data_IF_406923253719
#
_entry.id   IF_406923253719
#
_cell.length_a   1.000
_cell.length_b   1.000
_cell.length_c   1.000
_cell.angle_alpha   90.00
_cell.angle_beta   90.00
_cell.angle_gamma   90.00
#
_symmetry.space_group_name_H-M   'P 1'
#
loop_
_entity.id
_entity.type
_entity.pdbx_description
1 polymer ?
#
# COMPACT_ATOMS: atom_id res chain seq x y z
N UNK A 1 -31.13 -10.50 0.12
CA UNK A 1 -30.44 -9.97 -0.56
C UNK A 1 -31.37 -9.48 -2.02
N UNK A 2 -31.70 -8.23 -2.26
CA UNK A 2 -32.42 -8.22 -3.17
C UNK A 2 -32.19 -8.33 -4.80
N UNK A 3 -32.72 -9.13 -5.91
CA UNK A 3 -32.32 -9.86 -6.82
C UNK A 3 -31.75 -8.14 -7.76
N UNK A 4 -31.99 -6.84 -7.41
CA UNK A 4 -31.51 -6.14 -8.00
C UNK A 4 -30.24 -5.30 -7.77
N UNK A 5 -30.01 -5.47 -6.43
CA UNK A 5 -28.67 -5.25 -5.85
C UNK A 5 -27.62 -6.69 -6.49
N UNK A 6 -28.19 -7.94 -6.19
CA UNK A 6 -26.97 -8.91 -7.25
C UNK A 6 -26.99 -8.18 -8.31
N UNK A 7 -28.23 -7.79 -9.48
CA UNK A 7 -27.59 -7.45 -10.94
C UNK A 7 -26.81 -5.79 -11.22
N UNK A 8 -27.08 -5.20 -9.81
CA UNK A 8 -26.27 -4.03 -9.75
C UNK A 8 -24.51 -4.33 -9.59
N UNK A 9 -24.70 -5.39 -8.47
CA UNK A 9 -23.39 -5.49 -7.82
C UNK A 9 -22.53 -6.76 -9.48
N UNK A 10 -23.00 -7.10 -10.48
CA UNK A 10 -22.60 -7.80 -11.50
C UNK A 10 -22.55 -6.90 -12.51
N UNK A 11 -23.53 -5.61 -13.16
CA UNK A 11 -22.88 -4.32 -14.13
C UNK A 11 -22.12 -3.68 -13.02
N UNK A 12 -21.61 -3.34 -12.02
CA UNK A 12 -20.22 -2.70 -11.12
C UNK A 12 -18.88 -3.37 -11.44
N UNK A 13 -19.08 -4.93 -11.52
CA UNK A 13 -17.97 -5.88 -12.10
C UNK A 13 -17.67 -6.22 -13.37
N UNK A 14 -18.74 -5.74 -14.19
CA UNK A 14 -18.34 -5.56 -15.71
C UNK A 14 -17.76 -4.62 -15.76
N UNK A 15 -18.17 -2.91 -15.45
CA UNK A 15 -17.92 -1.58 -16.11
C UNK A 15 -16.25 -1.88 -15.27
N UNK A 16 -15.83 -2.37 -14.11
CA UNK A 16 -14.55 -2.47 -13.27
C UNK A 16 -13.60 -3.24 -14.15
N UNK A 17 -14.20 -4.40 -14.94
CA UNK A 17 -13.12 -5.38 -15.88
C UNK A 17 -13.29 -4.29 -17.24
N UNK A 18 -14.18 -3.62 -17.56
CA UNK A 18 -13.65 -3.02 -18.91
C UNK A 18 -12.90 -1.78 -18.34
N UNK A 19 -12.96 -0.90 -17.57
CA UNK A 19 -12.06 0.03 -17.65
C UNK A 19 -10.95 -0.49 -17.18
N UNK A 20 -10.38 -1.88 -16.29
CA UNK A 20 -9.15 -2.72 -16.14
C UNK A 20 -8.48 -2.70 -17.85
N UNK A 21 -9.30 -3.28 -18.51
CA UNK A 21 -9.20 -3.51 -19.91
C UNK A 21 -8.86 -2.38 -20.95
N UNK A 22 -9.30 -1.47 -20.95
CA UNK A 22 -8.96 -0.31 -20.79
C UNK A 22 -7.82 0.73 -20.85
N UNK A 23 -7.48 0.56 -19.35
CA UNK A 23 -6.31 1.31 -18.73
C UNK A 23 -5.16 0.22 -19.39
N UNK A 24 -5.28 -1.23 -19.71
CA UNK A 24 -3.96 -1.77 -20.16
C UNK A 24 -3.63 -1.29 -21.89
N UNK A 25 -4.38 -0.36 -22.30
CA UNK A 25 -3.75 0.37 -23.29
C UNK A 25 -2.53 1.74 -23.08
N UNK A 26 -3.14 2.42 -22.27
CA UNK A 26 -2.28 3.29 -21.34
C UNK A 26 -1.31 3.06 -20.08
N UNK A 27 -0.11 2.96 -20.47
CA UNK A 27 0.92 3.26 -19.38
C UNK A 27 0.30 4.16 -18.11
N UNK A 28 -0.77 4.23 -17.59
CA UNK A 28 -0.84 4.66 -16.43
C UNK A 28 -0.15 3.77 -14.85
N UNK A 29 0.19 5.02 -14.19
CA UNK A 29 0.50 4.18 -12.70
C UNK A 29 -0.14 3.08 -12.10
N UNK A 30 -1.54 2.69 -12.41
CA UNK A 30 -2.00 1.78 -12.14
C UNK A 30 -1.81 0.38 -12.51
N UNK A 31 -1.22 0.20 -13.92
CA UNK A 31 -1.32 -0.58 -14.35
C UNK A 31 0.07 -1.11 -14.28
N UNK A 32 1.08 -0.39 -13.83
CA UNK A 32 2.31 -0.81 -13.03
C UNK A 32 1.85 -1.32 -11.75
N UNK A 33 1.19 -0.54 -11.12
CA UNK A 33 0.96 -1.09 -9.65
C UNK A 33 -0.01 -2.67 -9.32
N UNK A 34 -0.47 -3.12 -10.87
CA UNK A 34 -0.97 -4.10 -10.69
C UNK A 34 -0.37 -5.35 -11.36
N UNK A 35 0.82 -4.75 -12.26
CA UNK A 35 1.88 -5.37 -12.52
C UNK A 35 2.91 -6.12 -11.73
N UNK A 36 3.19 -5.45 -10.33
CA UNK A 36 4.12 -5.00 -9.59
C UNK A 36 3.38 -6.04 -8.49
N UNK A 37 2.29 -5.89 -8.34
CA UNK A 37 1.17 -6.76 -7.41
C UNK A 37 1.11 -8.35 -7.91
N UNK A 38 0.79 -8.43 -8.80
CA UNK A 38 1.28 -9.98 -10.02
C UNK A 38 2.70 -10.46 -9.89
N UNK A 39 3.72 -9.67 -9.93
CA UNK A 39 5.01 -10.39 -9.86
C UNK A 39 5.17 -10.93 -8.47
N UNK A 40 4.45 -9.97 -6.89
CA UNK A 40 4.65 -10.75 -5.94
C UNK A 40 4.02 -12.56 -5.88
N UNK A 41 2.80 -12.56 -7.10
CA UNK A 41 2.47 -13.79 -6.77
C UNK A 41 3.27 -15.06 -7.46
N UNK A 42 3.77 -14.47 -8.83
CA UNK A 42 4.15 -15.08 -9.70
C UNK A 42 5.47 -15.14 -10.11
N UNK A 43 5.95 -14.18 -9.58
CA UNK A 43 7.56 -14.15 -9.47
C UNK A 43 8.45 -13.98 -8.33
N UNK A 44 7.69 -14.44 -7.47
CA UNK A 44 8.28 -14.32 -6.32
C UNK A 44 9.33 -15.65 -5.66
N UNK A 45 10.34 -15.92 -5.74
CA UNK A 45 11.04 -16.94 -5.25
C UNK A 45 11.62 -16.77 -4.02
N UNK A 46 11.66 -15.39 -3.42
CA UNK A 46 12.34 -15.47 -1.83
C UNK A 46 10.85 -14.66 -1.15
N UNK A 47 10.97 -14.73 -0.19
CA UNK A 47 10.08 -13.74 0.90
C UNK A 47 10.43 -12.69 0.84
N UNK A 48 12.29 -11.89 0.54
CA UNK A 48 12.62 -10.66 0.29
C UNK A 48 12.10 -10.33 -1.19
N UNK A 49 11.98 -11.19 -1.99
CA UNK A 49 11.60 -10.42 -3.89
C UNK A 49 10.03 -10.43 -3.35
N UNK A 50 9.59 -10.86 -2.80
CA UNK A 50 7.62 -10.87 -2.35
C UNK A 50 7.57 -9.56 -1.91
N UNK A 51 8.47 -8.97 -0.54
CA UNK A 51 8.41 -7.90 -0.18
C UNK A 51 8.80 -6.85 -1.38
N UNK A 52 9.53 -6.88 -1.85
CA UNK A 52 10.16 -6.37 -3.07
C UNK A 52 9.14 -5.37 -3.85
N UNK A 53 8.86 -6.81 -4.42
CA UNK A 53 7.91 -6.63 -5.71
C UNK A 53 6.18 -5.78 -4.70
N UNK A 54 6.07 -6.24 -3.68
CA UNK A 54 4.45 -5.70 -2.71
C UNK A 54 5.01 -4.09 -2.21
N UNK A 55 6.53 -3.98 -1.79
CA UNK A 55 7.00 -2.38 -1.77
C UNK A 55 6.89 -1.87 -2.98
N UNK A 56 7.04 -2.23 -4.14
CA UNK A 56 7.18 -1.62 -5.82
C UNK A 56 6.01 -1.34 -5.99
N UNK A 57 4.67 -2.02 -5.71
CA UNK A 57 3.33 -1.57 -6.11
C UNK A 57 2.88 -0.30 -4.95
N UNK A 58 3.35 -0.96 -3.91
CA UNK A 58 2.71 0.54 -2.63
C UNK A 58 3.10 1.59 -3.45
N UNK A 59 4.94 1.77 -3.52
CA UNK A 59 5.52 3.08 -4.26
C UNK A 59 5.08 3.36 -5.89
N UNK A 60 4.35 2.89 -6.78
CA UNK A 60 3.31 2.80 -7.79
C UNK A 60 2.06 3.86 -7.69
N UNK A 61 1.55 3.27 -6.35
CA UNK A 61 0.11 3.67 -6.33
C UNK A 61 -0.06 5.02 -5.17
N UNK A 62 1.20 5.48 -4.05
CA UNK A 62 1.27 6.46 -3.25
C UNK A 62 2.60 7.71 -3.62
N UNK A 63 3.64 7.49 -4.24
CA UNK A 63 5.02 8.13 -4.91
C UNK A 63 4.48 8.48 -6.71
N UNK A 64 4.84 10.27 -6.01
CA UNK A 64 5.31 10.58 -7.91
C UNK A 64 6.26 10.18 -8.19
N UNK A 65 6.15 10.60 -9.76
CA UNK A 65 7.15 10.22 -10.42
C UNK A 65 8.69 11.03 -10.43
N UNK A 66 8.62 11.86 -9.78
CA UNK A 66 9.38 12.99 -9.48
C UNK A 66 9.97 13.09 -8.02
N UNK A 67 9.93 12.17 -7.39
CA UNK A 67 9.68 12.08 -6.15
C UNK A 67 11.06 11.31 -5.93
N UNK A 68 12.28 11.84 -5.01
CA UNK A 68 13.84 11.60 -5.36
C UNK A 68 13.93 11.22 -3.97
N UNK A 69 13.39 12.22 -2.73
CA UNK A 69 13.92 12.33 -1.18
C UNK A 69 13.06 11.52 -0.47
N UNK A 70 13.38 11.40 0.84
CA UNK A 70 12.80 10.82 1.47
C UNK A 70 11.49 9.67 1.38
N UNK A 71 11.73 8.90 0.04
CA UNK A 71 10.79 7.56 -0.60
C UNK A 71 10.24 6.57 0.90
N UNK A 72 10.89 6.48 1.35
CA UNK A 72 9.98 5.34 2.22
C UNK A 72 9.68 6.18 3.89
N UNK A 73 9.96 7.65 4.10
CA UNK A 73 9.50 8.41 5.35
C UNK A 73 7.76 8.41 4.31
N UNK A 74 8.15 9.15 3.20
CA UNK A 74 6.19 9.67 2.63
C UNK A 74 5.89 8.96 2.17
N UNK A 75 5.94 7.34 1.86
CA UNK A 75 5.44 6.38 1.61
C UNK A 75 4.90 5.63 2.47
N UNK A 76 5.53 5.68 3.83
CA UNK A 76 5.19 5.01 5.17
C UNK A 76 4.08 5.66 5.46
N UNK A 77 4.15 7.22 6.15
CA UNK A 77 3.10 8.40 5.99
C UNK A 77 1.72 8.17 5.64
N UNK A 78 2.19 8.10 3.92
CA UNK A 78 0.96 8.79 3.25
C UNK A 78 -0.15 7.30 2.95
N UNK A 79 0.43 6.02 3.30
CA UNK A 79 -0.17 4.58 3.22
C UNK A 79 -1.04 4.55 4.99
N UNK A 80 -0.13 5.14 6.36
CA UNK A 80 -0.85 5.16 7.52
C UNK A 80 -2.24 6.18 7.16
N UNK A 81 -1.75 7.45 7.01
CA UNK A 81 -3.23 8.00 6.83
C UNK A 81 -4.49 7.43 6.68
N UNK A 82 -3.75 6.69 5.06
CA UNK A 82 -5.06 6.18 4.20
C UNK A 82 -5.80 5.23 4.85
N UNK A 83 -4.62 4.26 5.88
CA UNK A 83 -5.36 3.42 6.43
C UNK A 83 -6.07 3.14 7.49
N UNK A 84 -5.82 4.81 8.71
CA UNK A 84 -6.68 5.20 9.09
C UNK A 84 -7.83 5.57 9.20
N UNK A 85 -8.22 5.69 7.97
CA UNK A 85 -9.47 6.47 7.47
C UNK A 85 -10.54 5.07 7.84
N UNK A 86 -9.64 3.93 7.33
CA UNK A 86 -10.30 2.60 7.45
C UNK A 86 -10.23 2.12 8.85
N UNK A 87 -9.62 2.75 9.86
CA UNK A 87 -9.85 2.22 11.29
C UNK A 87 -8.55 1.09 11.44
N UNK A 88 -7.48 1.07 11.00
CA UNK A 88 -6.32 1.16 11.32
C UNK A 88 -5.21 1.78 11.87
N UNK A 89 -4.24 0.85 12.61
CA UNK A 89 -3.57 1.57 13.81
C UNK A 89 -2.27 2.46 12.81
N UNK A 90 -2.02 3.52 12.30
CA UNK A 90 -1.10 4.32 11.71
C UNK A 90 0.21 4.04 11.95
N UNK A 91 0.38 4.10 13.83
CA UNK A 91 1.71 3.50 14.04
C UNK A 91 2.27 2.17 13.52
N UNK A 92 1.36 1.73 13.89
CA UNK A 92 1.61 -0.27 13.32
C UNK A 92 1.75 -0.04 11.65
N UNK A 93 0.60 0.48 11.01
CA UNK A 93 0.93 0.61 9.51
C UNK A 93 2.46 0.97 9.60
N UNK A 94 2.98 2.27 9.54
CA UNK A 94 4.12 3.11 9.44
C UNK A 94 5.20 2.18 9.76
N UNK A 95 5.23 1.84 11.04
CA UNK A 95 6.26 0.41 11.11
C UNK A 95 6.60 -0.55 10.50
N UNK A 96 5.35 -1.25 10.15
CA UNK A 96 5.14 -2.21 8.93
C UNK A 96 6.00 -2.01 7.93
N UNK A 97 5.79 -0.59 6.95
CA UNK A 97 6.15 -0.47 5.77
C UNK A 97 7.58 0.01 5.39
N UNK A 98 8.03 1.08 7.57
CA UNK A 98 9.64 1.18 7.19
C UNK A 98 10.62 -0.09 7.64
N UNK A 99 10.02 -1.01 7.95
CA UNK A 99 10.58 -2.18 8.27
C UNK A 99 10.64 -2.98 6.96
N UNK A 100 9.33 -3.34 5.78
CA UNK A 100 9.31 -4.33 4.86
C UNK A 100 10.30 -3.43 3.55
N UNK A 101 10.61 -1.64 3.83
CA UNK A 101 11.05 -1.21 3.21
C UNK A 101 12.67 -1.06 3.09
N UNK A 102 13.18 -1.44 4.28
CA UNK A 102 14.46 -1.66 4.81
C UNK A 102 15.02 -3.29 3.75
N UNK A 103 13.85 -4.17 3.85
CA UNK A 103 14.45 -5.47 3.39
C UNK A 103 14.23 -5.30 1.83
N UNK A 104 13.09 -4.76 1.24
CA UNK A 104 13.72 -4.26 -0.27
C UNK A 104 14.26 -3.35 -0.81
N UNK A 105 15.12 -2.37 0.14
CA UNK A 105 16.32 -1.58 -0.05
C UNK A 105 17.71 -2.59 0.00
N UNK A 106 17.47 -3.38 0.85
CA UNK A 106 18.71 -4.43 1.26
C UNK A 106 18.54 -5.17 0.15
N UNK A 107 17.66 -6.30 0.05
CA UNK A 107 17.54 -7.29 -1.32
C UNK A 107 17.74 -6.38 -2.54
N UNK A 108 17.49 -5.59 -2.90
CA UNK A 108 17.62 -4.90 -4.11
C UNK A 108 18.92 -4.29 -4.41
N UNK A 109 20.08 -4.74 -3.08
CA UNK A 109 21.71 -4.43 -3.44
C UNK A 109 22.24 -5.92 -3.04
N UNK A 110 21.23 -7.20 -3.63
CA UNK A 110 21.91 -8.59 -3.60
C UNK A 110 22.13 -8.86 -1.90
N UNK A 111 21.48 -7.97 -1.32
CA UNK A 111 21.39 -8.74 0.54
C UNK A 111 20.24 -9.47 0.92
N UNK A 112 20.65 -9.97 1.75
CA UNK A 112 19.63 -11.52 2.38
C UNK A 112 18.85 -11.13 3.48
N UNK A 113 18.08 -10.86 4.00
CA UNK A 113 17.74 -10.97 5.53
C UNK A 113 17.35 -12.22 6.64
N UNK A 114 17.94 -12.16 7.72
CA UNK A 114 18.15 -13.65 8.43
C UNK A 114 16.59 -13.41 9.50
N UNK A 115 15.76 -12.55 9.09
CA UNK A 115 14.41 -12.27 9.94
C UNK A 115 13.48 -13.97 10.61
N UNK A 116 13.14 -13.94 11.38
CA UNK A 116 12.34 -14.83 11.93
C UNK A 116 10.83 -14.68 11.93
N UNK A 117 10.58 -13.40 11.80
CA UNK A 117 9.22 -12.95 11.68
C UNK A 117 8.78 -12.75 9.87
N UNK A 118 10.12 -13.03 8.86
CA UNK A 118 9.90 -12.75 7.60
C UNK A 118 8.32 -13.47 6.86
N UNK A 119 8.12 -14.35 7.04
CA UNK A 119 6.48 -14.92 6.62
C UNK A 119 5.86 -14.19 7.15
N UNK A 120 5.42 -14.12 8.24
CA UNK A 120 4.42 -13.10 8.70
C UNK A 120 4.59 -11.99 8.25
N UNK A 121 5.51 -11.29 8.14
CA UNK A 121 5.55 -10.20 7.70
C UNK A 121 5.53 -9.96 6.47
N UNK A 122 6.28 -10.59 5.63
CA UNK A 122 5.47 -10.64 3.84
C UNK A 122 4.16 -11.12 3.94
N UNK A 123 3.21 -11.79 4.54
CA UNK A 123 1.73 -11.35 4.64
C UNK A 123 1.06 -10.44 4.54
N UNK A 124 1.92 -9.84 6.11
CA UNK A 124 0.94 -8.30 6.35
C UNK A 124 0.87 -7.32 5.38
N UNK A 125 2.36 -7.45 4.56
CA UNK A 125 2.79 -6.24 3.63
C UNK A 125 1.79 -6.59 2.88
N UNK A 126 2.04 -8.29 1.89
CA UNK A 126 0.48 -8.35 0.63
C UNK A 126 -0.51 -7.98 1.46
N UNK A 127 -1.38 -8.05 2.12
CA UNK A 127 -2.64 -8.02 2.48
C UNK A 127 -2.95 -6.37 2.60
N UNK A 128 -1.53 -5.63 3.32
CA UNK A 128 -1.88 -4.29 3.34
C UNK A 128 -1.63 -3.51 1.91
N UNK A 129 -1.15 -3.92 1.14
CA UNK A 129 -0.86 -3.95 -0.49
C UNK A 129 -2.04 -4.13 -1.31
N UNK A 130 -2.91 -5.40 -1.34
CA UNK A 130 -4.21 -5.80 -1.62
C UNK A 130 -5.14 -4.52 -1.31
N UNK A 131 -5.04 -4.21 -0.11
CA UNK A 131 -5.82 -3.16 0.85
C UNK A 131 -5.41 -2.17 -0.69
N UNK A 132 -4.70 -1.36 -0.24
CA UNK A 132 -4.36 -0.05 -0.83
C UNK A 132 -4.79 -0.34 -2.36
N UNK A 133 -4.17 -1.39 -3.10
CA UNK A 133 -4.43 -1.46 -4.65
C UNK A 133 -6.18 -1.27 -4.64
N UNK A 134 -6.50 -1.92 -3.63
CA UNK A 134 -8.40 -2.11 -4.06
C UNK A 134 -9.10 -0.24 -3.63
N UNK A 135 -8.66 0.35 -2.75
CA UNK A 135 -8.79 1.47 -2.38
C UNK A 135 -8.80 2.56 -3.36
N UNK A 136 -7.36 2.36 -4.35
CA UNK A 136 -7.15 3.19 -5.68
C UNK A 136 -7.94 2.76 -6.62
N UNK A 137 -7.73 1.49 -6.88
CA UNK A 137 -8.81 1.28 -7.99
C UNK A 137 -10.45 1.53 -8.04
N UNK A 138 -10.78 2.14 -6.67
CA UNK A 138 -12.05 2.39 -6.54
C UNK A 138 -12.10 4.04 -6.37
N UNK A 139 -11.02 4.65 -6.20
CA UNK A 139 -10.60 6.08 -6.43
C UNK A 139 -10.48 6.81 -7.49
N UNK A 140 -9.77 5.65 -8.43
CA UNK A 140 -9.39 6.04 -9.32
C UNK A 140 -10.57 6.28 -10.55
N UNK A 141 -11.68 5.81 -10.50
CA UNK A 141 -12.68 5.58 -10.85
C UNK A 141 -13.39 7.08 -10.98
N UNK A 142 -12.84 7.76 -9.83
CA UNK A 142 -13.52 9.45 -9.38
C UNK A 142 -12.80 10.33 -9.38
N UNK A 143 -11.32 10.38 -8.95
CA UNK A 143 -10.49 11.56 -8.54
C UNK A 143 -9.23 10.84 -8.94
N UNK A 144 -8.05 11.83 -9.55
CA UNK A 144 -6.96 11.56 -10.14
C UNK A 144 -6.18 11.20 -8.83
N UNK A 145 -4.82 10.53 -8.96
CA UNK A 145 -3.77 10.14 -8.53
C UNK A 145 -3.23 11.14 -7.58
N UNK A 146 -2.73 12.39 -8.08
CA UNK A 146 -2.22 12.99 -8.16
C UNK A 146 -2.97 14.18 -7.21
N UNK A 147 -4.73 14.30 -7.12
CA UNK A 147 -5.54 14.76 -6.30
C UNK A 147 -5.44 14.17 -4.81
N UNK A 148 -5.85 12.69 -5.03
CA UNK A 148 -5.80 11.65 -3.90
C UNK A 148 -4.51 11.93 -2.85
N UNK A 149 -3.10 12.20 -3.77
CA UNK A 149 -1.73 12.33 -3.09
C UNK A 149 -1.53 13.84 -2.12
N UNK A 150 -2.60 14.65 -2.51
CA UNK A 150 -2.59 16.37 -2.21
C UNK A 150 -3.18 16.42 -1.07
N UNK A 151 -4.54 15.68 -0.93
CA UNK A 151 -5.23 15.17 0.12
C UNK A 151 -4.79 14.88 0.93
N UNK A 152 -3.68 13.71 1.00
CA UNK A 152 -3.43 12.63 1.98
C UNK A 152 -2.72 14.08 2.24
N UNK A 153 -1.45 14.62 1.81
CA UNK A 153 -0.48 15.57 2.33
C UNK A 153 -1.16 16.46 2.94
N UNK A 154 -2.60 17.11 2.85
CA UNK A 154 -3.35 18.26 4.02
C UNK A 154 -3.72 17.26 4.90
N UNK A 155 -4.07 15.94 4.86
CA UNK A 155 -4.39 15.53 6.14
C UNK A 155 -3.11 15.25 7.06
N UNK A 156 -1.98 14.90 6.49
CA UNK A 156 -0.94 14.88 7.01
C UNK A 156 -0.13 15.85 8.04
N UNK A 157 -0.40 16.93 7.43
CA UNK A 157 -0.42 18.29 7.86
C UNK A 157 -1.38 18.88 9.35
N UNK A 158 -2.81 18.20 9.22
CA UNK A 158 -3.80 18.27 10.50
C UNK A 158 -3.38 17.62 11.50
N UNK A 159 -2.65 16.41 11.25
CA UNK A 159 -2.43 15.73 12.09
C UNK A 159 -1.40 15.39 12.95
N UNK A 160 -0.30 16.43 13.24
CA UNK A 160 0.75 16.64 13.47
C UNK A 160 1.68 15.34 13.52
N UNK A 161 2.35 14.63 12.74
CA UNK A 161 3.18 13.31 13.11
C UNK A 161 3.59 13.36 14.13
N UNK A 162 4.22 14.56 14.72
CA UNK A 162 4.46 14.68 16.38
C UNK A 162 3.81 14.04 17.23
N UNK A 163 2.52 13.90 17.45
CA UNK A 163 1.29 13.70 18.18
C UNK A 163 1.32 11.94 18.22
N UNK A 164 1.42 11.32 16.98
CA UNK A 164 1.23 9.99 16.71
C UNK A 164 2.82 9.62 16.95
N UNK A 165 3.80 10.22 16.63
CA UNK A 165 5.55 9.33 17.27
C UNK A 165 4.93 9.52 18.76
N UNK A 166 4.63 10.35 19.86
CA UNK A 166 4.60 10.16 20.60
C UNK A 166 3.84 9.09 21.17
N UNK A 167 2.86 9.25 20.67
CA UNK A 167 1.81 7.55 20.98
C UNK A 167 2.78 5.94 21.01
N UNK A 168 3.86 6.35 19.67
CA UNK A 168 4.82 5.10 19.31
C UNK A 168 5.62 4.77 20.42
N UNK A 169 6.17 5.54 21.37
CA UNK A 169 6.86 5.60 22.32
C UNK A 169 5.72 4.56 23.36
N UNK A 170 4.55 4.84 23.90
CA UNK A 170 3.88 4.48 24.48
C UNK A 170 3.62 3.12 24.11
N UNK A 171 3.42 2.68 22.65
CA UNK A 171 2.98 1.77 22.06
C UNK A 171 4.19 0.27 22.36
N UNK A 172 5.11 0.73 22.50
CA UNK A 172 6.66 0.16 22.67
C UNK A 172 6.40 -0.84 23.87
N UNK A 173 5.64 -0.45 24.99
CA UNK A 173 5.47 -0.99 26.46
C UNK A 173 4.45 -1.71 25.96
N UNK A 174 3.08 -2.14 25.05
CA UNK A 174 2.40 -2.63 25.00
C UNK A 174 2.25 -4.07 23.53
N UNK A 175 3.57 -4.96 23.83
CA UNK A 175 3.32 -6.18 22.90
C UNK A 175 1.86 -6.56 22.81
N UNK A 176 1.65 -7.13 21.66
CA UNK A 176 0.01 -7.62 21.39
C UNK A 176 -0.82 -6.61 21.32
N UNK A 177 -1.41 -6.02 20.05
CA UNK A 177 -2.55 -5.99 19.51
C UNK A 177 -2.50 -6.71 18.18
N UNK A 178 -3.23 -7.09 17.91
CA UNK A 178 -3.37 -7.58 16.43
C UNK A 178 -3.51 -6.89 15.11
N UNK A 179 -2.99 -7.39 14.11
CA UNK A 179 -3.67 -6.62 12.60
C UNK A 179 -4.45 -7.63 12.62
#
# INVERSE_FOLDING_TARGET
MKEKELYMFFLRKTELKDRLLAQQEEYNYLSIAIQRYNNAFLNAETRESLITYTISCLEALFLKDNERMDLKRTLSQRISIIMKIFKFNPILIYNLIDVAYKIRSKYSHGGITKRKDLDNLAKKILDLTRMSLLILIQLDAKIEKIEVIKDIRDLINIDDWNLIKKDSSLIKNRKNILL
#
